data_IF_796960252769
#
_entry.id   IF_796960252769
#
_cell.length_a   1.000
_cell.length_b   1.000
_cell.length_c   1.000
_cell.angle_alpha   90.00
_cell.angle_beta   90.00
_cell.angle_gamma   90.00
#
_symmetry.space_group_name_H-M   'P 1'
#
loop_
_entity.id
_entity.type
_entity.pdbx_description
1 polymer ?
#
# COMPACT_ATOMS: atom_id res chain seq x y z
N UNK A 1 -19.17 18.13 -12.71
CA UNK A 1 -19.45 18.14 -11.55
C UNK A 1 -18.80 16.67 -11.16
N UNK A 2 -18.57 15.39 -12.30
CA UNK A 2 -17.79 14.35 -11.55
C UNK A 2 -16.15 14.17 -11.62
N UNK A 3 -15.77 15.03 -11.85
CA UNK A 3 -14.32 14.87 -11.98
C UNK A 3 -13.34 15.22 -10.38
N UNK A 4 -14.70 16.55 -10.10
CA UNK A 4 -14.10 17.03 -8.81
C UNK A 4 -14.13 15.95 -7.59
N UNK A 5 -15.32 15.15 -7.20
CA UNK A 5 -15.59 14.14 -6.53
C UNK A 5 -14.09 13.29 -6.79
N UNK A 6 -14.08 12.82 -7.80
CA UNK A 6 -13.37 11.84 -7.71
C UNK A 6 -12.01 12.31 -7.70
N UNK A 7 -11.62 13.37 -8.03
CA UNK A 7 -9.96 13.79 -7.10
C UNK A 7 -10.03 14.03 -6.09
N UNK A 8 -11.47 14.37 -5.05
CA UNK A 8 -10.98 14.00 -3.91
C UNK A 8 -11.56 12.72 -2.77
N UNK A 9 -11.72 11.68 -3.58
CA UNK A 9 -11.66 10.38 -3.40
C UNK A 9 -10.16 10.37 -3.84
N UNK A 10 -9.45 10.29 -4.87
CA UNK A 10 -8.00 9.96 -4.90
C UNK A 10 -6.80 10.45 -3.59
N UNK A 11 -7.72 12.03 -3.69
CA UNK A 11 -6.04 12.36 -2.45
C UNK A 11 -6.70 12.31 -1.31
N UNK A 12 -7.82 11.57 -0.85
CA UNK A 12 -8.25 10.99 0.32
C UNK A 12 -7.56 9.62 0.26
N UNK A 13 -8.08 8.86 -0.46
CA UNK A 13 -6.91 7.69 -1.22
C UNK A 13 -5.41 7.57 -0.44
N UNK A 14 -4.95 8.49 -1.20
CA UNK A 14 -3.61 8.60 -1.51
C UNK A 14 -3.12 8.95 -0.08
N UNK A 15 -3.64 10.21 1.10
CA UNK A 15 -3.18 10.33 2.78
C UNK A 15 -3.40 8.88 3.30
N UNK A 16 -4.56 8.42 3.17
CA UNK A 16 -5.11 7.37 3.96
C UNK A 16 -3.62 6.28 3.75
N UNK A 17 -3.32 5.45 2.32
CA UNK A 17 -2.65 4.54 2.01
C UNK A 17 -1.32 5.20 2.74
N UNK A 18 -0.98 6.60 2.13
CA UNK A 18 0.56 7.27 2.20
C UNK A 18 0.69 6.97 3.71
N UNK A 19 0.23 7.88 4.81
CA UNK A 19 -0.05 7.82 6.22
C UNK A 19 0.11 5.96 6.62
N UNK A 20 -0.68 5.64 6.13
CA UNK A 20 -0.32 4.32 6.54
C UNK A 20 0.89 3.20 6.08
N UNK A 21 0.93 3.13 4.75
CA UNK A 21 2.54 2.66 4.23
C UNK A 21 3.90 3.14 4.99
N UNK A 22 3.49 4.74 4.83
CA UNK A 22 4.71 5.07 5.77
C UNK A 22 4.82 4.78 7.13
N UNK A 23 4.12 4.95 7.83
CA UNK A 23 4.26 4.42 9.31
C UNK A 23 4.32 3.16 9.78
N UNK A 24 3.65 2.71 8.60
CA UNK A 24 4.02 0.70 8.96
C UNK A 24 5.22 0.14 8.02
N UNK A 25 5.98 1.18 7.59
CA UNK A 25 7.46 1.35 6.96
C UNK A 25 8.20 1.58 8.23
N UNK A 26 7.77 2.26 8.48
CA UNK A 26 9.18 3.27 9.73
C UNK A 26 8.92 2.58 10.48
N UNK A 27 7.62 1.84 10.79
CA UNK A 27 7.60 0.64 11.93
C UNK A 27 8.70 -0.69 11.84
N UNK A 28 8.44 -1.48 10.59
CA UNK A 28 8.83 -2.24 10.27
C UNK A 28 10.74 -2.03 10.26
N UNK A 29 11.14 -0.79 9.86
CA UNK A 29 12.29 -0.58 10.30
C UNK A 29 12.87 -0.26 11.32
N UNK A 30 12.76 0.36 12.54
CA UNK A 30 13.22 0.54 13.63
C UNK A 30 12.66 -0.56 14.42
N UNK A 31 11.37 -0.84 14.55
CA UNK A 31 10.97 -1.97 15.47
C UNK A 31 10.13 -2.90 14.68
N UNK A 32 10.76 -3.17 13.94
CA UNK A 32 10.22 -4.94 13.48
C UNK A 32 9.02 -5.62 13.83
N UNK A 33 9.78 -5.94 15.31
CA UNK A 33 8.74 -7.14 15.72
C UNK A 33 7.71 -6.44 16.47
N UNK A 34 7.59 -5.08 16.78
CA UNK A 34 6.51 -4.48 17.78
C UNK A 34 5.55 -4.30 15.86
N UNK A 35 6.02 -4.44 15.30
CA UNK A 35 5.10 -3.83 13.93
C UNK A 35 4.26 -5.51 13.57
N UNK A 36 4.99 -6.06 13.75
CA UNK A 36 4.63 -7.90 13.54
C UNK A 36 3.03 -7.96 14.22
N UNK A 37 3.59 -7.69 15.74
CA UNK A 37 2.94 -7.93 16.88
C UNK A 37 1.56 -7.15 16.96
N UNK A 38 1.83 -5.86 16.30
CA UNK A 38 0.51 -4.96 16.03
C UNK A 38 -0.15 -5.25 15.02
N UNK A 39 0.29 -6.22 13.77
CA UNK A 39 -0.38 -6.91 12.71
C UNK A 39 -0.74 -8.20 13.31
N UNK A 40 -0.66 -8.44 14.42
CA UNK A 40 -0.80 -9.94 14.58
C UNK A 40 -0.27 -10.95 14.06
N UNK A 41 0.83 -10.44 13.32
CA UNK A 41 1.96 -11.78 12.46
C UNK A 41 2.98 -12.15 13.48
N UNK A 42 2.54 -13.47 13.27
CA UNK A 42 3.82 -14.13 14.19
C UNK A 42 5.22 -13.47 13.98
N UNK A 43 6.29 -13.08 15.07
CA UNK A 43 7.80 -12.25 14.79
C UNK A 43 8.54 -13.65 14.43
N UNK A 44 9.25 -13.48 13.38
CA UNK A 44 10.56 -14.44 12.91
C UNK A 44 11.74 -14.45 14.01
N UNK A 45 12.47 -15.19 13.55
CA UNK A 45 13.85 -15.44 14.07
C UNK A 45 14.96 -14.29 13.68
N UNK A 46 15.52 -13.30 14.54
CA UNK A 46 16.18 -12.73 14.66
C UNK A 46 16.99 -12.46 13.48
N UNK A 47 17.59 -13.48 12.87
CA UNK A 47 18.55 -13.11 11.86
C UNK A 47 17.56 -13.03 10.57
N UNK A 48 16.35 -13.06 10.40
CA UNK A 48 14.86 -12.91 9.29
C UNK A 48 14.69 -11.32 9.27
N UNK A 49 15.04 -10.87 10.78
CA UNK A 49 14.21 -9.52 10.78
C UNK A 49 14.92 -8.74 10.02
N UNK A 50 16.30 -8.65 9.47
CA UNK A 50 16.67 -7.84 8.50
C UNK A 50 16.55 -7.79 7.07
N UNK A 51 15.70 -8.69 6.77
CA UNK A 51 14.64 -9.06 5.89
C UNK A 51 13.62 -8.05 5.77
N UNK A 52 13.03 -8.23 6.72
CA UNK A 52 12.05 -7.59 7.29
C UNK A 52 11.91 -6.40 7.20
N UNK A 53 13.09 -5.82 8.07
CA UNK A 53 13.35 -4.16 8.16
C UNK A 53 13.99 -3.38 6.98
N UNK A 54 14.45 -4.44 5.83
CA UNK A 54 14.72 -3.91 4.05
C UNK A 54 13.46 -3.73 3.38
N UNK A 55 12.40 -4.61 3.73
CA UNK A 55 10.79 -4.65 3.27
C UNK A 55 10.27 -3.48 3.81
N UNK A 56 10.15 -3.31 4.82
CA UNK A 56 10.02 -1.56 5.71
C UNK A 56 10.54 -0.32 4.75
N UNK A 57 11.29 -0.37 4.65
CA UNK A 57 12.14 0.66 3.41
C UNK A 57 11.34 0.87 2.43
N UNK A 58 10.81 -0.16 1.51
CA UNK A 58 10.28 -0.20 0.21
C UNK A 58 8.73 0.59 0.77
N UNK A 59 8.45 -0.39 1.99
CA UNK A 59 7.07 -0.05 2.19
C UNK A 59 6.46 1.48 2.43
N UNK A 60 8.00 2.12 3.19
CA UNK A 60 8.04 3.36 3.74
C UNK A 60 8.21 4.32 2.63
N UNK A 61 9.15 3.83 1.42
CA UNK A 61 9.04 4.81 0.33
C UNK A 61 8.12 5.02 -0.74
N UNK A 62 6.78 3.75 -0.68
CA UNK A 62 5.68 3.93 -1.54
C UNK A 62 4.87 4.95 -0.76
N UNK A 63 4.53 4.38 0.48
CA UNK A 63 3.93 5.68 1.71
C UNK A 63 3.94 6.98 1.34
N UNK A 64 6.00 7.18 1.43
CA UNK A 64 6.30 8.80 0.85
C UNK A 64 5.79 9.26 -0.58
N UNK A 65 5.86 8.55 -1.57
CA UNK A 65 5.31 8.93 -2.38
C UNK A 65 4.13 9.09 -3.20
N UNK A 66 2.98 8.36 -2.08
CA UNK A 66 1.62 8.54 -2.10
C UNK A 66 1.59 9.98 -1.71
N UNK A 67 2.64 10.39 -0.51
CA UNK A 67 2.12 11.50 0.86
C UNK A 67 3.04 12.98 -0.43
N UNK A 68 3.84 12.86 -1.19
CA UNK A 68 4.42 13.62 -2.02
C UNK A 68 3.27 13.89 -3.13
N UNK A 69 2.62 12.75 -3.65
CA UNK A 69 1.76 13.36 -4.67
C UNK A 69 0.39 13.94 -3.78
N UNK A 70 0.04 13.51 -3.10
CA UNK A 70 -1.19 14.16 -2.11
C UNK A 70 -0.40 15.46 -1.65
N UNK A 71 0.52 15.79 -1.40
CA UNK A 71 1.01 16.99 -0.36
C UNK A 71 1.44 18.68 -1.94
N UNK A 72 1.73 17.73 -3.14
CA UNK A 72 1.74 18.60 -4.38
C UNK A 72 0.24 18.66 -5.37
N UNK A 73 -0.52 18.27 -4.76
CA UNK A 73 -1.96 18.13 -5.41
C UNK A 73 -2.44 18.16 -6.55
N UNK A 74 -1.16 17.91 -7.76
CA UNK A 74 -1.43 17.75 -9.17
C UNK A 74 -2.21 16.62 -9.56
N UNK A 75 -3.18 17.08 -10.25
CA UNK A 75 -4.36 15.55 -10.81
C UNK A 75 -3.22 14.48 -11.49
N UNK A 76 -2.11 14.95 -12.20
CA UNK A 76 -1.36 14.04 -13.11
C UNK A 76 -0.35 12.98 -11.88
N UNK A 77 0.13 14.01 -11.05
CA UNK A 77 0.67 13.16 -9.93
C UNK A 77 0.23 12.38 -9.13
N UNK A 78 -1.23 12.36 -8.82
CA UNK A 78 -2.32 11.22 -7.86
C UNK A 78 -1.93 10.26 -8.90
N UNK A 79 -2.52 10.65 -10.68
CA UNK A 79 -2.89 9.47 -11.70
C UNK A 79 -1.21 8.44 -11.63
N UNK A 80 -0.37 9.29 -11.80
CA UNK A 80 1.10 8.57 -12.04
C UNK A 80 1.36 7.87 -10.94
N UNK A 81 1.41 8.34 -9.71
CA UNK A 81 0.95 7.30 -8.06
C UNK A 81 0.46 6.49 -8.37
N UNK A 82 -0.73 6.97 -8.46
CA UNK A 82 -2.02 5.64 -8.52
C UNK A 82 -1.38 4.42 -9.58
N UNK A 83 -0.86 4.37 -10.70
CA UNK A 83 -0.52 3.62 -11.87
C UNK A 83 1.04 3.13 -11.66
N UNK A 84 1.60 3.53 -11.28
CA UNK A 84 3.15 2.75 -10.48
C UNK A 84 2.58 2.35 -9.77
N UNK A 85 2.16 2.31 -8.28
CA UNK A 85 1.81 1.70 -6.91
C UNK A 85 0.95 0.19 -7.58
N UNK A 86 0.18 0.79 -8.37
CA UNK A 86 -0.81 -0.85 -8.40
C UNK A 86 0.02 -2.25 -8.58
N UNK A 87 1.22 -2.49 -9.65
CA UNK A 87 1.72 -3.32 -9.89
C UNK A 87 2.42 -4.16 -8.29
N UNK A 88 3.28 -2.68 -7.35
CA UNK A 88 2.96 -3.19 -6.33
C UNK A 88 2.65 -4.11 -4.88
N UNK A 89 1.18 -3.34 -4.95
CA UNK A 89 -0.02 -3.77 -4.61
C UNK A 89 -0.26 -5.32 -4.69
N UNK A 90 -0.45 -5.23 -6.29
CA UNK A 90 -0.98 -6.37 -6.44
C UNK A 90 -0.34 -7.52 -6.67
N UNK A 91 1.41 -7.16 -6.57
CA UNK A 91 2.04 -8.50 -6.46
C UNK A 91 2.04 -8.47 -5.06
N UNK A 92 2.43 -8.23 -4.00
CA UNK A 92 2.49 -8.19 -2.54
C UNK A 92 1.42 -8.79 -2.16
N UNK A 93 0.30 -8.38 -2.25
CA UNK A 93 -1.18 -8.75 -1.72
C UNK A 93 -1.41 -10.36 -2.56
N UNK A 94 -1.26 -10.39 -3.65
CA UNK A 94 -1.14 -11.65 -4.38
C UNK A 94 -0.24 -12.65 -3.66
N UNK A 95 0.98 -12.65 -3.49
CA UNK A 95 2.48 -13.38 -3.14
C UNK A 95 1.36 -13.49 -1.60
N UNK A 96 1.39 -12.54 -0.97
CA UNK A 96 0.69 -13.21 0.51
C UNK A 96 -0.49 -13.53 0.21
N UNK A 97 -1.45 -13.94 -0.35
CA UNK A 97 -2.47 -14.30 -0.39
C UNK A 97 -2.42 -15.49 -1.32
N UNK A 98 -1.45 -16.38 -2.03
CA UNK A 98 -0.66 -17.65 -2.57
C UNK A 98 -0.14 -18.09 -1.29
N UNK A 99 1.20 -17.54 -0.63
CA UNK A 99 1.75 -18.21 0.51
C UNK A 99 0.94 -18.35 1.73
N UNK A 100 0.17 -17.83 2.07
CA UNK A 100 -1.05 -18.40 2.97
C UNK A 100 -1.72 -19.21 2.13
N UNK A 101 -2.07 -19.35 1.38
CA UNK A 101 -2.72 -20.85 0.65
C UNK A 101 -1.89 -22.08 0.47
N UNK A 102 -0.68 -22.04 0.52
CA UNK A 102 0.17 -22.96 0.55
C UNK A 102 0.52 -23.29 1.58
N UNK A 103 0.35 -22.64 2.87
CA UNK A 103 0.73 -22.77 4.23
C UNK A 103 2.57 -22.54 4.62
N UNK A 104 2.70 -21.64 3.63
CA UNK A 104 4.03 -20.24 3.74
C UNK A 104 4.24 -19.45 4.66
N UNK A 105 2.68 -18.85 4.85
CA UNK A 105 2.31 -17.83 5.46
C UNK A 105 1.61 -17.90 6.36
N UNK A 106 1.49 -17.03 7.89
CA UNK A 106 0.51 -17.43 8.62
C UNK A 106 -0.73 -16.83 8.44
N UNK A 107 -1.80 -17.08 8.55
CA UNK A 107 -3.30 -16.61 8.08
C UNK A 107 -3.39 -14.93 8.59
N UNK A 108 -2.63 -14.43 9.39
CA UNK A 108 -2.94 -13.36 9.70
C UNK A 108 -2.33 -12.44 8.46
N UNK A 109 -1.41 -12.72 7.77
CA UNK A 109 -1.17 -12.11 6.10
C UNK A 109 -2.14 -12.16 5.65
N UNK A 110 -3.11 -12.44 5.48
CA UNK A 110 -4.38 -12.12 4.75
C UNK A 110 -4.91 -10.69 4.92
N UNK A 111 -4.68 -9.94 5.82
CA UNK A 111 -4.81 -8.57 6.23
C UNK A 111 -4.25 -7.84 5.14
N UNK A 112 -2.46 -8.30 4.60
CA UNK A 112 -2.10 -7.27 3.68
C UNK A 112 -2.71 -7.56 2.32
N UNK A 113 -2.86 -9.01 2.27
CA UNK A 113 -3.89 -9.26 0.78
C UNK A 113 -5.20 -8.28 0.58
N UNK A 114 -5.56 -8.18 2.10
CA UNK A 114 -7.41 -7.57 1.99
C UNK A 114 -7.48 -6.09 1.77
N UNK A 115 -6.15 -5.64 2.35
CA UNK A 115 -6.20 -4.20 1.86
C UNK A 115 -5.17 -4.33 0.82
N UNK A 116 -4.09 -4.70 -0.03
CA UNK A 116 -3.55 -4.37 -0.87
C UNK A 116 -4.71 -4.75 -2.13
N UNK A 117 -5.17 -5.66 -2.32
CA UNK A 117 -6.31 -5.99 -3.34
C UNK A 117 -7.47 -5.21 -3.44
N UNK A 118 -7.70 -4.56 -1.88
CA UNK A 118 -8.65 -4.09 -1.81
C UNK A 118 -8.50 -2.39 -2.49
N UNK A 119 -7.57 -2.03 -1.95
CA UNK A 119 -6.48 -0.56 -2.64
C UNK A 119 -6.32 -0.65 -4.71
N UNK A 120 -5.93 -1.72 -4.92
CA UNK A 120 -5.90 -1.59 -6.24
C UNK A 120 -7.09 -2.20 -7.21
N UNK A 121 -8.39 -2.40 -6.62
CA UNK A 121 -9.87 -2.30 -6.98
C UNK A 121 -10.57 -1.07 -7.15
N UNK A 122 -9.76 -0.22 -5.88
CA UNK A 122 -10.35 0.94 -5.96
C UNK A 122 -9.49 2.30 -7.16
N UNK A 123 -7.76 1.67 -7.08
CA UNK A 123 -7.40 2.72 -7.65
C UNK A 123 -7.61 2.47 -8.97
N UNK A 124 -7.94 1.44 -9.50
CA UNK A 124 -8.21 0.97 -11.06
C UNK A 124 -9.65 1.44 -11.56
N UNK A 125 -10.45 1.60 -10.50
CA UNK A 125 -12.17 2.09 -10.35
C UNK A 125 -11.69 3.51 -11.02
N UNK A 126 -11.07 4.50 -9.98
CA UNK A 126 -10.62 5.42 -9.87
C UNK A 126 -10.38 6.61 -11.00
N UNK A 127 -8.73 5.79 -11.41
CA UNK A 127 -7.98 5.85 -12.60
C UNK A 127 -9.34 5.94 -13.74
N UNK A 128 -9.66 4.74 -14.03
CA UNK A 128 -10.61 4.73 -14.79
C UNK A 128 -11.85 5.62 -15.41
N UNK A 129 -12.28 5.89 -14.02
CA UNK A 129 -13.52 7.23 -13.85
C UNK A 129 -12.99 8.44 -14.53
N UNK A 130 -11.35 8.70 -14.19
CA UNK A 130 -10.82 9.93 -14.31
C UNK A 130 -10.67 9.98 -16.24
N UNK A 131 -10.37 9.28 -16.54
CA UNK A 131 -10.01 9.21 -17.86
C UNK A 131 -11.26 9.18 -18.62
N UNK A 132 -12.15 8.50 -18.28
CA UNK A 132 -13.62 8.78 -19.01
C UNK A 132 -14.76 10.17 -18.87
N UNK A 133 -13.85 10.59 -18.18
CA UNK A 133 -14.34 12.19 -17.77
C UNK A 133 -13.46 13.12 -18.37
N UNK A 134 -12.53 12.55 -18.75
CA UNK A 134 -11.19 13.36 -19.39
C UNK A 134 -10.46 13.61 -20.92
N UNK A 135 -11.20 12.49 -21.38
CA UNK A 135 -11.75 12.42 -22.97
C UNK A 135 -13.02 12.48 -23.26
#
# INVERSE_FOLDING_TARGET
MTTSRTMGYMRFLALGAGVMDFLTGLGLVFFPSLTLRLMMVPVPEDPSLIFVRFVGVFVGAVGAIYLVAWFRRDPADLVAVFRLTLPFRFGAGTFCAVSVAIGDLAPMWLSVSATDLGLVIVQVVLVRRLNEAGG
#
